data_IF_880873643113
#
_entry.id   IF_880873643113
#
_cell.length_a   1.000
_cell.length_b   1.000
_cell.length_c   1.000
_cell.angle_alpha   90.00
_cell.angle_beta   90.00
_cell.angle_gamma   90.00
#
_symmetry.space_group_name_H-M   'P 1'
#
loop_
_entity.id
_entity.type
_entity.pdbx_description
1 polymer ?
#
# COMPACT_ATOMS: atom_id res chain seq x y z
N UNK A 1 11.98 1.88 -21.25
CA UNK A 1 11.31 1.14 -20.08
C UNK A 1 10.16 1.00 -19.53
N UNK A 2 9.80 0.01 -18.87
CA UNK A 2 8.59 -0.10 -18.47
C UNK A 2 8.16 0.90 -17.52
N UNK A 3 6.42 1.38 -17.95
CA UNK A 3 6.32 2.37 -17.20
C UNK A 3 5.57 2.29 -15.93
N UNK A 4 6.26 2.96 -14.92
CA UNK A 4 6.15 2.73 -13.57
C UNK A 4 4.98 3.07 -13.02
N UNK A 5 3.99 1.77 -12.19
CA UNK A 5 2.75 1.49 -12.15
C UNK A 5 2.79 1.97 -10.58
N UNK A 6 1.71 3.09 -10.12
CA UNK A 6 1.81 3.37 -8.99
C UNK A 6 0.41 3.12 -8.75
N UNK A 7 -0.60 2.41 -7.56
CA UNK A 7 -1.30 1.70 -6.68
C UNK A 7 -1.04 2.51 -5.67
N UNK A 8 -2.77 3.50 -5.58
CA UNK A 8 -2.98 3.74 -3.90
C UNK A 8 -3.88 2.61 -3.32
N UNK A 9 -3.11 1.80 -2.31
CA UNK A 9 -3.47 0.51 -1.31
C UNK A 9 -4.72 0.80 -0.43
N UNK A 10 -5.30 2.00 -0.15
CA UNK A 10 -6.15 2.79 0.60
C UNK A 10 -7.33 1.40 0.26
N UNK A 11 -8.03 1.18 1.21
CA UNK A 11 -9.25 -0.08 1.28
C UNK A 11 -8.82 -1.07 0.23
N UNK A 12 -7.65 -1.28 -0.05
CA UNK A 12 -7.11 -2.92 -0.80
C UNK A 12 -7.24 -3.83 0.13
N UNK A 13 -8.01 -5.26 0.11
CA UNK A 13 -7.55 -6.11 0.67
C UNK A 13 -5.93 -6.82 0.74
N UNK A 14 -5.37 -6.75 1.90
CA UNK A 14 -3.88 -7.19 1.98
C UNK A 14 -3.42 -8.75 0.56
N UNK A 15 -4.09 -9.38 1.18
CA UNK A 15 -3.74 -10.61 0.33
C UNK A 15 -4.06 -10.92 -1.16
N UNK A 16 -5.36 -10.51 -1.47
CA UNK A 16 -5.94 -9.86 -3.18
C UNK A 16 -4.71 -8.70 -3.99
N UNK A 17 -4.25 -7.81 -3.10
CA UNK A 17 -3.82 -6.76 -3.78
C UNK A 17 -2.22 -7.52 -3.66
N UNK A 18 -2.08 -8.24 -2.91
CA UNK A 18 -0.31 -9.04 -3.03
C UNK A 18 -0.15 -9.38 -3.78
N UNK A 19 -1.43 -10.71 -4.57
CA UNK A 19 -1.26 -11.70 -5.61
C UNK A 19 -1.07 -11.45 -6.92
N UNK A 20 -1.84 -10.17 -6.90
CA UNK A 20 -1.78 -9.26 -8.29
C UNK A 20 -0.57 -8.56 -8.43
N UNK A 21 0.00 -7.80 -7.65
CA UNK A 21 1.19 -7.49 -7.36
C UNK A 21 2.03 -8.27 -7.80
N UNK A 22 2.24 -9.83 -6.84
CA UNK A 22 3.41 -10.73 -7.53
C UNK A 22 3.42 -11.10 -9.07
N UNK A 23 2.34 -11.27 -9.37
CA UNK A 23 2.20 -11.66 -10.71
C UNK A 23 2.64 -10.39 -11.66
N UNK A 24 2.45 -8.94 -11.59
CA UNK A 24 2.96 -8.47 -12.39
C UNK A 24 4.28 -8.05 -12.47
N UNK A 25 5.18 -8.30 -10.86
CA UNK A 25 6.21 -8.02 -10.80
C UNK A 25 7.26 -9.08 -11.68
N UNK A 26 6.75 -10.10 -11.68
CA UNK A 26 6.92 -11.43 -12.48
C UNK A 26 7.02 -11.44 -14.11
N UNK A 27 6.10 -10.28 -14.42
CA UNK A 27 5.87 -10.43 -15.89
C UNK A 27 6.92 -9.13 -16.00
N UNK A 28 7.44 -8.44 -15.36
CA UNK A 28 8.36 -7.58 -15.20
C UNK A 28 7.86 -6.07 -15.68
N UNK A 29 7.11 -5.58 -15.00
CA UNK A 29 6.52 -4.54 -14.60
C UNK A 29 7.10 -4.14 -13.26
N UNK A 30 7.10 -2.79 -13.12
CA UNK A 30 8.15 -1.80 -12.02
C UNK A 30 6.73 -1.20 -11.53
N UNK A 31 6.05 -1.88 -10.09
CA UNK A 31 5.00 -1.35 -9.13
C UNK A 31 5.58 -0.31 -7.81
N UNK A 32 4.92 0.39 -8.37
CA UNK A 32 4.98 1.23 -6.72
C UNK A 32 3.50 1.33 -5.79
N UNK A 33 3.69 0.96 -4.38
CA UNK A 33 2.44 0.72 -3.61
C UNK A 33 2.49 1.77 -3.13
N UNK A 34 1.41 2.60 -3.11
CA UNK A 34 1.85 3.45 -1.93
C UNK A 34 0.26 3.65 -0.97
N UNK A 35 0.78 4.45 0.19
CA UNK A 35 -0.15 4.65 1.63
C UNK A 35 -0.78 3.07 2.10
N UNK A 36 0.47 2.18 1.98
CA UNK A 36 0.36 0.87 2.72
C UNK A 36 -0.68 0.98 4.13
N UNK A 37 -0.54 2.12 4.92
CA UNK A 37 -1.35 1.91 6.12
C UNK A 37 -2.91 1.98 6.14
N UNK A 38 -3.21 2.29 4.87
CA UNK A 38 -4.67 2.59 4.71
C UNK A 38 -5.13 1.10 4.33
N UNK A 39 -4.06 -0.07 4.29
CA UNK A 39 -4.42 -1.34 3.56
C UNK A 39 -5.38 -2.21 4.40
N UNK A 40 -6.73 -2.87 3.86
CA UNK A 40 -7.63 -3.69 5.01
C UNK A 40 -7.29 -5.14 5.11
N UNK A 41 -7.04 -5.43 6.15
CA UNK A 41 -7.43 -7.05 6.57
C UNK A 41 -8.87 -7.84 7.22
N UNK A 42 -9.32 -8.22 6.45
CA UNK A 42 -10.61 -9.05 7.14
C UNK A 42 -10.72 -9.55 8.54
N UNK A 43 -11.60 -9.27 9.22
CA UNK A 43 -11.21 -9.69 10.83
C UNK A 43 -11.01 -8.62 11.50
N UNK A 44 -11.42 -8.33 13.17
CA UNK A 44 -10.95 -7.14 13.60
C UNK A 44 -9.81 -7.15 13.92
N UNK A 45 -9.70 -6.13 14.36
CA UNK A 45 -8.06 -5.91 15.41
C UNK A 45 -7.57 -6.56 16.00
N UNK A 46 -8.38 -7.38 16.84
CA UNK A 46 -7.87 -8.33 18.20
C UNK A 46 -7.26 -9.44 17.28
N UNK A 47 -8.16 -10.19 16.77
CA UNK A 47 -7.67 -11.28 15.94
C UNK A 47 -6.32 -11.56 15.11
N UNK A 48 -6.34 -10.08 14.47
CA UNK A 48 -5.14 -9.64 13.11
C UNK A 48 -4.25 -9.30 13.96
N UNK A 49 -4.26 -8.87 15.39
CA UNK A 49 -3.04 -8.47 16.56
C UNK A 49 -2.26 -10.01 16.92
N UNK A 50 -3.83 -10.89 17.23
CA UNK A 50 -3.09 -12.17 17.97
C UNK A 50 -2.64 -13.18 17.11
N UNK A 51 -3.06 -12.88 15.69
CA UNK A 51 -2.11 -13.39 14.50
C UNK A 51 -0.82 -13.09 14.55
N UNK A 52 -0.33 -11.82 14.36
CA UNK A 52 0.48 -10.83 14.32
C UNK A 52 1.57 -11.40 15.39
N UNK A 53 1.03 -11.50 17.33
CA UNK A 53 1.67 -12.10 18.06
C UNK A 53 2.32 -13.20 17.57
N UNK A 54 1.69 -13.91 17.11
CA UNK A 54 1.88 -15.38 17.19
C UNK A 54 3.21 -15.70 16.36
N UNK A 55 3.21 -14.66 15.03
CA UNK A 55 4.35 -14.70 14.05
C UNK A 55 5.11 -14.13 14.65
N UNK A 56 6.28 -12.97 16.03
CA UNK A 56 6.54 -12.57 16.59
C UNK A 56 7.13 -13.31 17.58
N UNK A 57 6.42 -14.26 18.01
CA UNK A 57 7.02 -15.58 18.47
C UNK A 57 7.90 -16.65 18.18
N UNK A 58 7.82 -16.07 16.46
CA UNK A 58 8.79 -17.57 15.85
C UNK A 58 9.92 -16.76 15.59
N UNK A 59 11.25 -16.98 16.47
CA UNK A 59 12.53 -16.31 16.85
C UNK A 59 13.30 -17.91 16.49
N UNK A 60 14.63 -17.59 15.93
CA UNK A 60 15.48 -18.99 16.43
C UNK A 60 15.82 -19.04 17.59
N UNK A 61 16.13 -19.76 18.07
CA UNK A 61 16.09 -20.32 19.67
C UNK A 61 17.85 -19.98 19.94
N UNK A 62 18.74 -20.18 19.64
CA UNK A 62 20.05 -20.12 19.90
C UNK A 62 20.82 -18.44 19.69
N UNK A 63 20.19 -17.93 18.16
CA UNK A 63 20.42 -16.77 17.70
C UNK A 63 19.42 -16.28 17.40
N UNK A 64 18.04 -15.63 17.84
CA UNK A 64 17.11 -14.48 17.33
C UNK A 64 17.89 -13.64 16.66
N UNK A 65 19.16 -12.68 16.62
CA UNK A 65 19.50 -11.72 15.86
C UNK A 65 19.67 -11.94 14.34
N UNK A 66 20.79 -13.51 13.81
CA UNK A 66 21.40 -13.42 12.39
C UNK A 66 20.44 -14.86 11.90
N UNK A 67 19.90 -15.77 12.60
CA UNK A 67 19.50 -16.45 12.08
C UNK A 67 17.97 -16.90 12.08
N UNK A 68 17.30 -15.59 12.59
CA UNK A 68 15.66 -15.70 12.55
C UNK A 68 14.74 -15.02 11.97
N UNK A 69 13.57 -14.96 11.86
CA UNK A 69 13.17 -14.40 11.29
C UNK A 69 12.73 -12.80 11.90
N UNK A 70 13.09 -12.04 10.46
CA UNK A 70 12.75 -10.47 10.78
C UNK A 70 11.33 -10.01 10.75
N UNK A 71 11.24 -9.60 11.76
CA UNK A 71 9.79 -9.15 12.01
C UNK A 71 9.80 -7.96 11.95
N UNK A 72 9.25 -7.36 10.74
CA UNK A 72 9.39 -6.13 10.32
C UNK A 72 7.87 -5.12 10.79
N UNK A 73 7.55 -4.20 11.66
CA UNK A 73 6.23 -3.72 12.48
C UNK A 73 6.03 -2.85 11.25
N UNK A 74 6.34 -1.48 10.19
CA UNK A 74 5.93 -0.89 9.33
C UNK A 74 5.10 -1.51 8.57
N UNK A 75 3.86 -0.97 8.31
CA UNK A 75 2.99 -1.04 7.29
C UNK A 75 3.17 -1.56 5.76
N UNK A 76 4.43 -1.28 5.05
CA UNK A 76 4.95 -1.07 3.68
C UNK A 76 5.89 -2.38 3.61
N UNK A 77 6.72 -2.79 5.20
CA UNK A 77 7.21 -4.03 5.28
C UNK A 77 6.66 -5.15 5.30
N UNK A 78 5.21 -5.07 6.04
CA UNK A 78 3.75 -6.26 5.81
C UNK A 78 3.69 -6.52 4.47
N UNK A 79 2.90 -5.26 4.16
CA UNK A 79 3.04 -5.58 2.55
C UNK A 79 4.14 -6.35 1.55
N UNK A 80 5.02 -5.99 2.00
CA UNK A 80 6.33 -6.19 1.16
C UNK A 80 7.05 -7.64 1.48
N UNK A 81 6.62 -8.09 2.52
CA UNK A 81 6.71 -9.42 2.91
C UNK A 81 5.45 -10.36 2.75
N UNK A 82 4.10 -9.81 2.58
CA UNK A 82 2.99 -10.78 1.83
C UNK A 82 3.30 -11.07 0.60
N UNK A 83 3.91 -10.02 -0.52
CA UNK A 83 4.33 -9.90 -1.72
C UNK A 83 5.61 -11.25 -1.69
N UNK A 84 6.30 -10.91 -1.58
CA UNK A 84 7.76 -12.00 -1.12
C UNK A 84 6.99 -13.31 -0.95
N UNK A 85 6.37 -13.57 -0.17
CA UNK A 85 5.82 -14.98 0.66
C UNK A 85 5.25 -15.75 -1.07
N UNK A 86 4.90 -14.96 -2.08
CA UNK A 86 4.12 -14.56 -3.49
C UNK A 86 4.69 -15.43 -4.51
N UNK A 87 5.92 -14.97 -3.98
CA UNK A 87 7.17 -14.79 -5.01
C UNK A 87 8.69 -15.83 -4.83
N UNK A 88 9.02 -16.80 -5.90
CA UNK A 88 10.05 -17.12 -5.87
C UNK A 88 11.05 -16.57 -5.31
N UNK A 89 11.77 -16.20 -4.53
CA UNK A 89 12.68 -14.73 -4.37
C UNK A 89 13.77 -15.16 -4.00
N UNK A 90 13.98 -16.93 -3.85
CA UNK A 90 15.40 -17.16 -3.65
C UNK A 90 16.31 -17.26 -5.06
N UNK A 91 15.42 -17.02 -6.40
CA UNK A 91 16.04 -17.37 -7.29
C UNK A 91 16.45 -15.71 -8.04
N UNK A 92 17.45 -15.85 -8.61
CA UNK A 92 17.93 -15.12 -9.90
C UNK A 92 16.67 -14.35 -9.99
N UNK A 93 15.71 -14.63 -10.78
CA UNK A 93 14.18 -13.93 -11.37
C UNK A 93 13.76 -13.54 -9.88
N UNK A 94 13.35 -13.93 -9.42
CA UNK A 94 12.34 -14.10 -8.18
C UNK A 94 12.93 -12.21 -7.46
N UNK A 95 14.29 -12.51 -7.31
CA UNK A 95 15.32 -11.40 -6.11
C UNK A 95 14.79 -10.07 -7.53
N UNK A 96 14.99 -9.85 -8.69
CA UNK A 96 14.98 -9.14 -9.93
C UNK A 96 13.36 -8.59 -9.75
N UNK A 97 12.11 -9.69 -9.42
CA UNK A 97 10.52 -8.91 -9.48
C UNK A 97 11.25 -8.35 -8.05
N UNK A 98 11.53 -8.75 -7.16
CA UNK A 98 11.12 -7.40 -5.72
C UNK A 98 11.87 -6.53 -5.70
N UNK A 99 13.30 -6.50 -6.67
CA UNK A 99 13.63 -4.83 -6.66
C UNK A 99 12.46 -3.95 -7.89
N UNK A 100 11.90 -4.69 -8.18
CA UNK A 100 10.96 -3.66 -9.20
C UNK A 100 9.79 -3.45 -8.43
N UNK A 101 9.72 -3.62 -6.95
CA UNK A 101 8.50 -3.52 -5.92
C UNK A 101 9.00 -2.54 -4.95
N UNK A 102 8.56 -1.41 -4.94
CA UNK A 102 8.82 -0.43 -4.02
C UNK A 102 7.28 -0.02 -3.02
N UNK A 103 7.27 0.38 -1.66
CA UNK A 103 6.20 -0.10 -0.98
C UNK A 103 6.47 1.28 -0.31
N UNK A 104 5.41 2.28 0.18
CA UNK A 104 5.01 3.20 1.03
C UNK A 104 3.97 3.46 2.34
N UNK A 105 4.77 3.80 2.98
CA UNK A 105 3.55 4.88 3.90
C UNK A 105 3.28 6.09 3.39
N UNK A 106 1.82 6.43 3.04
CA UNK A 106 1.73 7.81 2.48
C UNK A 106 1.90 7.69 1.08
N UNK A 107 1.85 9.25 0.46
CA UNK A 107 2.21 9.57 -0.92
C UNK A 107 3.26 10.00 -0.66
N UNK A 108 5.01 9.49 -1.02
CA UNK A 108 6.27 10.69 -0.91
C UNK A 108 6.08 11.34 -2.26
N UNK A 109 7.08 11.93 -2.27
CA UNK A 109 7.44 12.87 -3.74
C UNK A 109 8.65 11.65 -4.48
N UNK A 110 8.39 11.63 -5.77
CA UNK A 110 7.45 11.95 -6.27
C UNK A 110 6.60 11.32 -7.11
N UNK A 111 5.85 10.20 -6.50
CA UNK A 111 4.71 9.92 -6.36
C UNK A 111 3.36 10.76 -6.12
N UNK A 112 3.29 11.83 -5.45
CA UNK A 112 2.16 12.77 -4.95
C UNK A 112 1.84 13.55 -6.66
N UNK A 113 2.58 13.68 -7.58
CA UNK A 113 1.91 14.19 -8.71
C UNK A 113 1.47 13.06 -9.57
N UNK A 114 2.00 12.12 -9.52
CA UNK A 114 1.61 11.36 -10.35
C UNK A 114 0.39 10.34 -10.53
N UNK A 115 -0.23 10.40 -11.56
CA UNK A 115 -2.08 9.46 -11.38
C UNK A 115 -1.72 8.18 -11.08
N UNK A 116 -2.28 7.89 -9.33
CA UNK A 116 -2.32 6.75 -9.35
C UNK A 116 -3.45 5.63 -9.51
N UNK A 117 -2.93 4.43 -9.73
CA UNK A 117 -4.39 3.41 -9.94
C UNK A 117 -4.60 2.49 -8.96
N UNK A 118 -5.55 2.16 -9.33
CA UNK A 118 -6.66 0.68 -7.88
C UNK A 118 -6.55 -0.39 -8.79
N UNK A 119 -6.69 -1.05 -7.99
CA UNK A 119 -7.06 -2.92 -8.50
C UNK A 119 -8.55 -3.35 -7.83
N UNK A 120 -9.23 -3.39 -8.80
CA UNK A 120 -11.04 -3.37 -8.36
C UNK A 120 -11.11 -4.70 -7.78
N UNK A 121 -10.54 -5.94 -8.23
CA UNK A 121 -10.77 -7.07 -7.65
C UNK A 121 -10.19 -7.10 -6.38
N UNK A 122 -9.41 -6.11 -5.65
CA UNK A 122 -8.64 -6.15 -3.87
C UNK A 122 -9.48 -5.03 -3.43
N UNK A 123 -10.32 -4.43 -3.84
CA UNK A 123 -11.01 -3.65 -3.29
C UNK A 123 -12.30 -4.11 -2.01
N UNK A 124 -11.93 -3.80 -1.24
CA UNK A 124 -12.08 -4.29 0.54
C UNK A 124 -14.05 -3.93 0.25
N UNK A 125 -14.18 -3.05 -0.17
CA UNK A 125 -16.30 -2.73 -0.83
C UNK A 125 -17.15 -3.83 -1.60
N UNK A 126 -16.08 -4.40 -2.36
CA UNK A 126 -16.01 -5.51 -3.36
C UNK A 126 -16.21 -6.69 -2.65
N UNK A 127 -15.06 -6.80 -1.98
CA UNK A 127 -14.52 -7.96 -1.72
C UNK A 127 -14.94 -8.68 0.05
N UNK A 128 -15.67 -7.67 0.73
CA UNK A 128 -15.58 -8.06 2.28
C UNK A 128 -17.20 -7.45 2.05
N UNK A 129 -18.08 -8.45 2.67
CA UNK A 129 -19.75 -8.33 2.82
C UNK A 129 -19.73 -7.42 3.70
N UNK A 130 -21.19 -6.68 3.93
CA UNK A 130 -21.56 -5.56 4.67
C UNK A 130 -21.83 -5.97 5.84
N UNK A 131 -21.04 -5.88 7.53
CA UNK A 131 -21.05 -5.78 8.53
C UNK A 131 -19.80 -6.73 8.67
N UNK A 132 -19.27 -7.17 8.32
CA UNK A 132 -18.18 -8.08 8.36
C UNK A 132 -17.09 -6.73 9.06
N UNK A 133 -16.36 -7.05 10.19
CA UNK A 133 -15.18 -6.40 10.54
C UNK A 133 -14.06 -6.70 9.74
N UNK A 134 -13.16 -5.63 9.48
CA UNK A 134 -11.97 -5.46 9.43
C UNK A 134 -11.06 -4.81 10.13
N UNK A 135 -9.54 -4.25 9.65
CA UNK A 135 -8.48 -3.58 10.78
C UNK A 135 -7.56 -3.31 9.08
N UNK A 136 -7.52 -2.15 9.55
CA UNK A 136 -6.24 -1.05 8.55
C UNK A 136 -5.25 -1.93 9.23
N UNK A 137 -4.15 -1.50 8.24
CA UNK A 137 -2.59 -2.08 8.31
C UNK A 137 -2.33 -1.31 9.48
N UNK A 138 -2.24 0.16 9.05
CA UNK A 138 -1.58 1.26 10.14
C UNK A 138 -1.98 1.04 11.56
N UNK A 139 -3.70 0.58 12.20
CA UNK A 139 -3.45 0.45 13.15
C UNK A 139 -2.98 -0.80 14.25
N UNK A 140 -2.93 -2.10 12.78
CA UNK A 140 -2.02 -3.33 13.04
C UNK A 140 -0.74 -2.38 13.77
N UNK A 141 -0.14 -2.52 12.62
CA UNK A 141 1.47 -1.87 12.60
C UNK A 141 1.46 -1.06 14.27
N UNK A 142 0.85 0.15 14.74
CA UNK A 142 1.23 0.59 15.55
C UNK A 142 0.58 0.16 16.91
N UNK A 143 -0.62 -0.91 16.85
CA UNK A 143 -0.08 -2.16 18.12
C UNK A 143 0.77 -2.87 18.64
N UNK A 144 1.80 -3.33 17.41
CA UNK A 144 2.78 -4.29 17.19
C UNK A 144 3.60 -3.11 17.22
N UNK A 145 4.04 -2.09 17.48
CA UNK A 145 5.41 -0.99 18.02
C UNK A 145 6.08 -0.21 16.57
N UNK A 146 4.85 -0.64 15.55
CA UNK A 146 5.61 1.06 14.62
C UNK A 146 4.93 2.22 14.83
N UNK A 147 6.08 3.40 15.25
CA UNK A 147 6.02 4.62 15.86
C UNK A 147 5.63 5.51 14.99
N UNK A 148 5.07 5.80 13.48
CA UNK A 148 5.45 6.70 12.45
C UNK A 148 3.91 7.18 12.21
N UNK A 149 3.05 6.65 12.87
CA UNK A 149 1.80 6.60 12.17
C UNK A 149 1.22 8.36 12.35
N UNK A 150 1.61 8.81 13.28
CA UNK A 150 0.97 10.37 13.50
C UNK A 150 2.13 11.22 12.97
N UNK A 151 3.05 10.92 12.31
CA UNK A 151 4.13 11.74 11.62
C UNK A 151 3.23 11.48 9.98
N UNK A 152 3.55 9.95 9.47
CA UNK A 152 2.90 10.03 8.11
C UNK A 152 1.35 10.70 8.19
N UNK A 153 0.30 10.72 9.06
CA UNK A 153 -0.89 11.35 9.21
C UNK A 153 -0.76 12.66 9.26
N UNK A 154 0.03 13.45 9.39
CA UNK A 154 0.69 14.76 9.41
C UNK A 154 0.94 15.48 7.96
N UNK A 155 2.22 14.19 7.90
CA UNK A 155 2.68 14.50 6.25
C UNK A 155 1.11 14.07 5.24
N UNK A 156 0.38 13.61 5.14
CA UNK A 156 -0.74 13.43 4.65
C UNK A 156 -1.92 14.05 4.47
N UNK A 157 -2.07 15.08 5.89
CA UNK A 157 -3.13 15.88 6.16
C UNK A 157 -2.20 17.23 5.33
N UNK A 158 -1.29 17.22 5.26
CA UNK A 158 -0.33 18.81 4.44
C UNK A 158 -0.39 18.38 2.69
N UNK A 159 -0.55 16.88 2.86
CA UNK A 159 -0.60 16.91 1.16
C UNK A 159 -1.87 16.84 1.07
N UNK A 160 -3.17 16.42 1.63
CA UNK A 160 -4.27 16.82 0.92
C UNK A 160 -4.83 18.25 0.80
N UNK A 161 -4.10 19.13 1.44
CA UNK A 161 -4.50 20.13 1.21
C UNK A 161 -3.73 21.15 0.19
N UNK A 162 -2.42 20.64 -0.30
CA UNK A 162 -2.28 21.35 -1.57
C UNK A 162 -2.92 20.36 -2.50
N UNK A 163 -3.35 19.20 -2.19
CA UNK A 163 -4.33 18.40 -3.65
C UNK A 163 -5.76 18.96 -3.97
N UNK A 164 -5.82 19.59 -2.62
CA UNK A 164 -7.22 20.34 -2.82
C UNK A 164 -7.49 21.45 -3.57
N UNK A 165 -6.11 22.30 -3.01
CA UNK A 165 -5.89 23.53 -3.60
C UNK A 165 -5.99 23.26 -4.77
N UNK A 166 -4.67 22.18 -5.92
CA UNK A 166 -4.46 21.55 -7.13
C UNK A 166 -6.01 21.87 -7.73
N UNK A 167 -6.51 20.78 -7.64
CA UNK A 167 -7.99 20.50 -7.83
C UNK A 167 -9.53 21.47 -8.26
N UNK A 168 -8.93 22.38 -6.82
CA UNK A 168 -10.35 23.61 -7.01
C UNK A 168 -9.76 24.40 -8.26
N UNK A 169 -7.99 24.49 -8.53
CA UNK A 169 -7.63 25.53 -9.53
C UNK A 169 -7.70 24.47 -10.92
N UNK A 170 -7.80 23.66 -10.94
CA UNK A 170 -8.06 22.50 -12.07
C UNK A 170 -9.45 22.38 -12.47
N UNK A 171 -10.41 22.75 -11.23
CA UNK A 171 -11.84 22.59 -11.69
C UNK A 171 -11.68 23.72 -12.55
N UNK A 172 -11.73 25.26 -11.78
CA UNK A 172 -11.84 26.65 -12.34
C UNK A 172 -11.34 26.45 -13.52
N UNK A 173 -9.99 26.08 -13.90
CA UNK A 173 -9.70 26.11 -15.46
C UNK A 173 -10.36 25.29 -16.51
N UNK A 174 -11.11 23.98 -15.82
CA UNK A 174 -11.84 23.27 -16.84
C UNK A 174 -13.17 23.53 -17.06
N UNK A 175 -13.48 24.48 -16.47
CA UNK A 175 -14.86 25.22 -16.40
C UNK A 175 -14.66 26.28 -17.33
N UNK A 176 -13.48 27.09 -17.39
CA UNK A 176 -13.27 28.24 -18.10
C UNK A 176 -12.87 27.34 -20.00
N UNK A 177 -12.19 26.46 -19.99
CA UNK A 177 -12.13 25.79 -21.32
C UNK A 177 -13.36 25.47 -21.86
N UNK A 178 -14.21 25.14 -21.00
CA UNK A 178 -15.48 24.16 -21.66
C UNK A 178 -16.42 25.46 -22.49
N UNK A 179 -16.29 26.64 -21.03
CA UNK A 179 -16.75 28.00 -21.88
C UNK A 179 -16.11 28.82 -23.20
N UNK A 180 -15.12 28.34 -23.28
CA UNK A 180 -14.57 28.82 -24.40
C UNK A 180 -14.68 27.68 -25.49
N UNK A 181 -14.62 26.57 -25.68
CA UNK A 181 -15.33 25.62 -26.58
C UNK A 181 -16.76 25.89 -26.68
N UNK A 182 -17.72 26.04 -26.11
CA UNK A 182 -18.93 26.54 -26.23
C UNK A 182 -19.28 27.39 -27.25
N UNK A 183 -18.38 28.74 -26.93
CA UNK A 183 -18.28 30.15 -27.78
C UNK A 183 -17.70 29.75 -29.07
N UNK A 184 -17.21 28.89 -29.54
CA UNK A 184 -16.60 28.84 -30.93
C UNK A 184 -16.90 27.65 -31.60
N UNK A 185 -18.11 27.06 -31.03
CA UNK A 185 -19.18 26.14 -31.39
C UNK A 185 -20.40 26.68 -32.02
#
# INVERSE_FOLDING_TARGET
>A
MPKTIVIDARAHMLGRLASVVAKQILSGYQIVIVRCEEVSISGGLVRQKSKYERFLRKKHNTNPTRAGAWHYRAPSRIFWRTVRGMVPHKTARGAAALERLKCFEGVPPPYDRVKRLVVPDALQVLRLQHGHRFCRLGQLAQSVGWKHQEAVAELEAKRKTKATAFYQAKKKSLALKAKAAAQLA
#
